data_IF_542467522404
#
_entry.id   IF_542467522404
#
_cell.length_a   1.000
_cell.length_b   1.000
_cell.length_c   1.000
_cell.angle_alpha   90.00
_cell.angle_beta   90.00
_cell.angle_gamma   90.00
#
_symmetry.space_group_name_H-M   'P 1'
#
loop_
_entity.id
_entity.type
_entity.pdbx_description
1 polymer ?
#
# COMPACT_ATOMS: atom_id res chain seq x y z
N UNK A 1 93.04 12.79 30.83
CA UNK A 1 92.29 11.93 30.99
C UNK A 1 90.68 13.05 31.28
N UNK A 2 90.07 12.88 30.30
CA UNK A 2 88.29 13.71 29.99
C UNK A 2 87.43 12.52 29.69
N UNK A 3 86.37 12.52 30.59
CA UNK A 3 85.30 11.40 30.61
C UNK A 3 84.29 12.43 29.59
N UNK A 4 84.01 11.44 29.06
CA UNK A 4 82.56 12.40 28.18
C UNK A 4 81.14 11.75 28.65
N UNK A 5 80.43 12.48 29.47
CA UNK A 5 79.23 11.44 29.01
C UNK A 5 78.13 11.07 28.14
N UNK A 6 77.81 10.67 27.56
CA UNK A 6 76.89 9.46 26.76
C UNK A 6 75.74 10.35 26.98
N UNK A 7 74.44 11.10 26.45
CA UNK A 7 73.31 11.13 26.57
C UNK A 7 72.26 10.20 26.05
N UNK A 8 71.58 9.51 26.08
CA UNK A 8 70.69 8.71 25.55
C UNK A 8 69.67 9.15 25.32
N UNK A 9 69.07 9.44 24.07
CA UNK A 9 67.95 10.38 24.05
C UNK A 9 66.67 8.85 23.89
N UNK A 10 65.69 8.92 24.97
CA UNK A 10 64.69 8.07 24.95
C UNK A 10 63.67 8.98 23.98
N UNK A 11 63.20 8.60 22.69
CA UNK A 11 62.23 8.92 22.29
C UNK A 11 60.87 7.96 22.64
N UNK A 12 59.99 8.66 23.06
CA UNK A 12 58.95 8.23 23.73
C UNK A 12 57.75 8.12 22.40
N UNK A 13 57.48 7.30 21.59
CA UNK A 13 56.60 7.35 20.58
C UNK A 13 54.96 7.36 21.51
N UNK A 14 53.99 8.78 21.14
CA UNK A 14 53.08 8.70 21.08
C UNK A 14 52.14 8.05 20.07
N UNK A 15 51.50 6.68 20.54
CA UNK A 15 50.70 5.88 19.53
C UNK A 15 49.55 6.45 19.74
N UNK A 16 48.67 7.74 18.77
CA UNK A 16 47.64 8.09 18.65
C UNK A 16 47.08 7.17 17.71
N UNK A 17 46.18 6.37 18.71
CA UNK A 17 44.67 5.33 18.28
C UNK A 17 43.41 6.18 17.66
N UNK A 18 43.80 6.43 16.85
CA UNK A 18 42.27 7.11 15.94
C UNK A 18 41.81 5.95 16.22
N UNK A 19 40.34 5.95 17.41
CA UNK A 19 39.61 5.43 17.25
C UNK A 19 38.84 6.20 15.96
N UNK A 20 38.80 5.24 15.22
CA UNK A 20 37.77 5.55 14.03
C UNK A 20 36.28 5.62 14.44
N UNK A 21 35.52 6.57 14.72
CA UNK A 21 34.04 6.35 14.91
C UNK A 21 33.59 5.53 13.59
N UNK A 22 32.98 4.66 13.96
CA UNK A 22 32.36 3.83 13.33
C UNK A 22 31.08 4.47 12.85
N UNK A 23 30.98 5.13 11.69
CA UNK A 23 29.37 5.81 11.05
C UNK A 23 28.46 4.95 11.53
N UNK A 24 27.90 5.01 12.45
CA UNK A 24 26.03 4.43 12.53
C UNK A 24 25.93 3.88 11.45
N UNK A 25 25.41 2.63 11.07
CA UNK A 25 24.63 2.31 9.90
C UNK A 25 23.26 2.51 9.89
N UNK A 26 23.06 3.45 8.21
CA UNK A 26 21.77 4.21 7.87
C UNK A 26 21.26 3.36 6.79
N UNK A 27 19.83 3.45 6.80
CA UNK A 27 19.20 3.20 5.72
C UNK A 27 18.33 4.76 4.81
N UNK A 28 18.35 4.72 3.72
CA UNK A 28 17.80 5.74 3.13
C UNK A 28 16.19 5.39 2.75
N UNK A 29 14.91 5.42 3.40
CA UNK A 29 13.90 4.78 3.02
C UNK A 29 13.16 6.16 1.80
N UNK A 30 13.04 6.02 0.72
CA UNK A 30 12.07 6.73 0.14
C UNK A 30 10.25 5.89 0.50
N UNK A 31 9.41 7.19 1.09
CA UNK A 31 8.10 6.33 1.37
C UNK A 31 6.97 7.08 0.82
N UNK A 32 6.26 6.51 0.09
CA UNK A 32 4.44 6.97 -0.11
C UNK A 32 4.13 6.52 0.84
N UNK A 33 3.79 6.19 2.19
CA UNK A 33 3.05 5.99 3.09
C UNK A 33 3.68 7.01 4.19
N UNK A 34 2.49 7.78 4.39
CA UNK A 34 2.41 8.67 5.60
C UNK A 34 1.95 8.81 6.34
N UNK A 35 1.89 7.66 6.84
CA UNK A 35 0.67 7.22 8.32
C UNK A 35 1.81 8.05 9.48
N UNK A 36 1.30 8.58 10.58
CA UNK A 36 2.29 9.08 11.59
C UNK A 36 2.51 7.26 12.45
N UNK A 37 1.29 6.88 12.35
CA UNK A 37 1.63 5.26 13.07
C UNK A 37 2.81 4.93 12.73
N UNK A 38 3.59 4.69 11.15
CA UNK A 38 4.30 4.32 10.75
C UNK A 38 6.32 4.35 11.55
N UNK A 39 5.37 5.83 12.09
CA UNK A 39 6.77 6.17 13.16
C UNK A 39 7.44 5.34 14.09
N UNK A 40 6.25 4.40 14.89
CA UNK A 40 6.82 3.76 16.17
C UNK A 40 7.36 2.10 15.30
N UNK A 41 6.95 2.03 13.95
CA UNK A 41 7.41 0.89 13.46
C UNK A 41 8.82 1.03 12.74
N UNK A 42 9.50 2.21 12.57
CA UNK A 42 10.93 2.86 12.06
C UNK A 42 11.69 3.14 13.56
N UNK A 43 11.40 3.30 14.40
CA UNK A 43 11.68 3.32 16.14
C UNK A 43 12.11 2.20 16.30
N UNK A 44 11.18 0.80 15.98
CA UNK A 44 11.45 -0.01 16.64
C UNK A 44 13.16 -0.85 15.86
N UNK A 45 12.70 -0.72 14.06
CA UNK A 45 14.01 -1.38 13.65
C UNK A 45 14.89 -0.84 13.96
N UNK A 46 15.11 0.56 14.24
CA UNK A 46 15.93 1.30 14.33
C UNK A 46 16.83 0.87 15.90
N UNK A 47 15.69 0.93 17.05
CA UNK A 47 15.88 -0.36 18.64
C UNK A 47 16.96 -1.32 18.38
N UNK A 48 16.12 -1.89 17.81
CA UNK A 48 16.71 -3.71 17.54
C UNK A 48 17.87 -3.76 16.90
N UNK A 49 18.08 -3.39 16.03
CA UNK A 49 18.98 -3.38 14.99
C UNK A 49 20.38 -2.58 15.09
N UNK A 50 20.12 -1.26 15.49
CA UNK A 50 21.09 -0.01 15.36
C UNK A 50 21.12 0.93 14.45
N UNK A 51 20.43 0.21 13.24
CA UNK A 51 20.30 1.19 11.52
C UNK A 51 19.21 2.24 12.04
N UNK A 52 20.08 3.54 11.77
CA UNK A 52 19.48 4.78 11.51
C UNK A 52 18.29 4.90 10.02
N UNK A 53 17.28 5.09 10.76
CA UNK A 53 16.20 4.93 8.88
C UNK A 53 16.24 6.81 8.72
N UNK A 54 16.98 6.99 7.43
CA UNK A 54 16.82 8.38 6.81
C UNK A 54 15.17 8.45 6.29
N UNK A 55 14.19 9.07 6.09
CA UNK A 55 13.15 8.86 5.53
C UNK A 55 13.21 10.51 5.00
N UNK A 56 12.23 9.98 3.46
CA UNK A 56 12.22 11.31 2.11
C UNK A 56 10.21 10.22 1.99
N UNK A 57 9.46 11.26 2.31
CA UNK A 57 7.62 11.29 1.99
C UNK A 57 7.61 11.78 1.17
N UNK A 58 6.54 11.21 -0.18
CA UNK A 58 6.18 11.82 -1.02
C UNK A 58 4.98 11.32 -1.33
N UNK A 59 4.08 11.61 -2.32
CA UNK A 59 3.13 10.62 -2.88
C UNK A 59 3.87 9.51 -3.95
N UNK A 60 3.67 8.47 -4.24
CA UNK A 60 3.72 7.94 -5.56
C UNK A 60 4.03 8.21 -6.84
N UNK A 61 3.49 9.19 -6.72
CA UNK A 61 3.89 9.98 -8.24
C UNK A 61 5.49 10.42 -8.02
N UNK A 62 5.49 11.18 -7.01
CA UNK A 62 6.70 12.47 -6.39
C UNK A 62 7.39 11.45 -5.81
N UNK A 63 7.80 10.06 -5.59
CA UNK A 63 8.62 8.92 -5.20
C UNK A 63 9.50 8.61 -6.64
N UNK A 64 8.74 8.28 -7.56
CA UNK A 64 8.79 7.60 -8.95
C UNK A 64 9.54 8.71 -9.81
N UNK A 65 9.44 9.52 -9.75
CA UNK A 65 9.75 11.12 -10.25
C UNK A 65 11.09 11.43 -10.07
N UNK A 66 11.03 10.93 -8.51
CA UNK A 66 12.80 11.74 -7.96
C UNK A 66 13.38 10.67 -8.00
N UNK A 67 13.40 9.46 -8.02
CA UNK A 67 14.18 8.00 -8.69
C UNK A 67 14.55 8.20 -9.85
N UNK A 68 13.54 8.67 -10.84
CA UNK A 68 14.21 8.59 -12.23
C UNK A 68 15.00 9.92 -12.54
N UNK A 69 14.87 10.96 -11.49
CA UNK A 69 15.70 12.33 -11.78
C UNK A 69 16.87 11.90 -11.03
N UNK A 70 16.91 11.16 -10.08
CA UNK A 70 18.50 11.18 -8.96
C UNK A 70 19.08 9.70 -9.87
N UNK A 71 18.43 9.03 -10.73
CA UNK A 71 18.85 7.94 -12.16
C UNK A 71 20.11 6.99 -10.93
N UNK A 72 21.10 7.16 -11.03
CA UNK A 72 22.06 6.29 -10.76
C UNK A 72 23.07 7.07 -9.47
N UNK A 73 22.42 8.31 -8.80
CA UNK A 73 23.08 9.38 -7.96
C UNK A 73 22.13 9.27 -6.77
N UNK A 74 21.11 8.03 -7.23
CA UNK A 74 20.23 8.28 -6.03
C UNK A 74 20.44 7.86 -4.42
N UNK A 75 20.02 8.34 -3.41
CA UNK A 75 20.90 7.68 -2.04
C UNK A 75 19.92 6.76 -1.43
N UNK A 76 18.42 6.49 -2.30
CA UNK A 76 17.29 5.09 -1.98
C UNK A 76 18.09 4.01 -1.57
N UNK A 77 18.16 3.53 -0.48
CA UNK A 77 18.13 1.94 -0.05
C UNK A 77 16.73 0.95 -0.81
N UNK A 78 15.51 1.56 0.10
CA UNK A 78 14.25 0.96 0.06
C UNK A 78 13.59 1.82 -0.49
N UNK A 79 12.16 1.63 -1.17
CA UNK A 79 11.30 2.20 -1.76
C UNK A 79 9.82 1.51 -1.72
N UNK A 80 9.11 2.47 -0.73
CA UNK A 80 7.98 1.99 0.07
C UNK A 80 7.11 2.89 -0.68
N UNK A 81 5.76 2.06 -1.93
CA UNK A 81 4.70 2.85 -2.69
C UNK A 81 3.46 1.92 -1.98
N UNK A 82 2.23 2.53 -2.28
CA UNK A 82 0.87 2.12 -1.65
C UNK A 82 -0.03 1.39 -2.30
N UNK A 83 0.50 1.68 -3.51
CA UNK A 83 -0.54 0.65 -5.14
C UNK A 83 0.35 -0.49 -5.77
N UNK A 84 -0.27 -1.29 -6.07
CA UNK A 84 0.01 -2.19 -6.57
C UNK A 84 0.14 -1.95 -8.20
N UNK A 85 0.00 -0.96 -8.94
CA UNK A 85 0.23 -0.76 -9.96
C UNK A 85 1.45 0.39 -10.49
N UNK A 86 1.99 1.01 -9.13
CA UNK A 86 3.03 1.61 -9.13
C UNK A 86 3.94 0.85 -8.42
N UNK A 87 3.93 0.15 -7.75
CA UNK A 87 4.66 -1.30 -7.64
C UNK A 87 5.29 -2.00 -9.15
N UNK A 88 4.28 -2.27 -9.80
CA UNK A 88 4.35 -2.98 -11.11
C UNK A 88 5.25 -1.76 -11.60
N UNK A 89 4.62 -0.60 -12.15
CA UNK A 89 5.47 0.23 -13.14
C UNK A 89 7.00 0.54 -12.82
N UNK A 90 7.34 0.90 -11.13
CA UNK A 90 8.86 0.85 -10.95
C UNK A 90 9.26 -0.42 -11.23
N UNK A 91 8.97 -1.53 -10.99
CA UNK A 91 9.52 -2.61 -11.20
C UNK A 91 10.36 -2.83 -13.31
N UNK A 92 8.96 -2.23 -13.74
CA UNK A 92 9.32 -2.27 -15.57
C UNK A 92 9.73 -1.26 -15.73
N UNK A 93 9.83 -0.23 -15.13
CA UNK A 93 10.89 1.10 -15.19
C UNK A 93 12.30 0.46 -14.89
N UNK A 94 12.43 -0.41 -13.87
CA UNK A 94 13.75 -1.05 -13.37
C UNK A 94 14.35 -0.41 -12.22
N UNK A 95 13.32 -0.01 -11.81
CA UNK A 95 13.69 1.48 -10.32
C UNK A 95 14.18 0.33 -9.20
N UNK A 96 13.72 -1.47 -9.29
CA UNK A 96 13.97 -1.75 -8.22
C UNK A 96 14.83 -2.83 -8.43
N UNK A 97 16.12 -3.62 -7.85
CA UNK A 97 16.66 -5.04 -7.72
C UNK A 97 15.86 -6.30 -7.60
N UNK A 98 15.98 -7.26 -7.82
CA UNK A 98 15.47 -8.58 -7.60
C UNK A 98 16.15 -8.85 -6.65
N UNK A 99 15.31 -9.07 -5.49
CA UNK A 99 16.26 -10.13 -4.18
C UNK A 99 15.55 -11.42 -3.78
N UNK A 100 16.61 -12.69 -3.47
CA UNK A 100 15.79 -13.68 -3.05
C UNK A 100 16.37 -13.69 -1.05
N UNK A 101 14.94 -13.69 -0.40
CA UNK A 101 14.70 -14.12 0.75
C UNK A 101 13.94 -14.77 1.24
N UNK A 102 14.53 -16.10 2.60
CA UNK A 102 13.68 -17.39 2.36
C UNK A 102 12.73 -17.00 3.33
N UNK A 103 12.89 -15.66 4.51
CA UNK A 103 12.48 -14.88 5.17
C UNK A 103 10.79 -14.14 4.51
N UNK A 104 11.16 -13.33 3.34
CA UNK A 104 10.22 -12.81 2.85
C UNK A 104 8.84 -13.74 1.62
N UNK A 105 10.02 -14.89 1.56
CA UNK A 105 9.29 -16.05 0.20
C UNK A 105 8.55 -16.88 1.15
N UNK A 106 8.70 -17.22 2.06
CA UNK A 106 7.80 -17.90 3.09
C UNK A 106 6.57 -17.46 3.58
N UNK A 107 6.70 -16.21 4.39
CA UNK A 107 5.83 -15.30 4.58
C UNK A 107 4.55 -14.58 3.97
N UNK A 108 5.05 -14.48 2.69
CA UNK A 108 5.02 -13.44 1.57
C UNK A 108 3.76 -14.70 0.38
N UNK A 109 2.99 -14.28 0.44
CA UNK A 109 2.22 -15.14 -0.67
C UNK A 109 2.29 -14.70 -2.25
N UNK A 110 2.75 -15.47 -3.19
CA UNK A 110 2.98 -15.66 -4.55
C UNK A 110 2.82 -14.53 -5.45
N UNK A 111 0.95 -13.99 -4.78
CA UNK A 111 0.46 -13.21 -5.71
C UNK A 111 0.77 -12.00 -5.16
N UNK A 112 1.41 -11.52 -3.93
CA UNK A 112 1.23 -10.59 -3.52
C UNK A 112 2.83 -10.09 -3.36
N UNK A 113 3.76 -10.51 -4.27
CA UNK A 113 4.89 -9.96 -4.55
C UNK A 113 5.16 -10.16 -5.83
N UNK A 114 6.43 -9.43 -6.62
CA UNK A 114 6.81 -9.18 -7.93
C UNK A 114 6.83 -11.10 -7.89
N UNK A 115 7.10 -10.91 -9.62
CA UNK A 115 7.15 -12.14 -10.56
C UNK A 115 8.56 -12.91 -9.98
N UNK A 116 8.91 -14.03 -9.34
CA UNK A 116 10.41 -14.29 -9.78
C UNK A 116 11.07 -14.21 -11.01
N UNK A 117 12.31 -13.56 -11.54
CA UNK A 117 12.81 -13.92 -12.26
C UNK A 117 13.99 -14.47 -12.53
N UNK A 118 14.16 -15.62 -11.28
CA UNK A 118 15.13 -15.95 -11.58
C UNK A 118 16.27 -16.00 -10.33
N UNK A 119 16.38 -14.27 -10.47
CA UNK A 119 16.95 -13.96 -9.13
C UNK A 119 16.37 -13.57 -7.72
N UNK A 120 15.09 -13.65 -7.87
CA UNK A 120 14.05 -13.28 -6.73
C UNK A 120 12.90 -12.72 -7.11
N UNK A 121 12.29 -11.58 -6.78
CA UNK A 121 11.18 -10.63 -6.55
C UNK A 121 11.80 -9.69 -6.18
N UNK A 122 11.22 -9.00 -7.34
CA UNK A 122 11.45 -7.24 -7.33
C UNK A 122 10.79 -6.41 -5.80
N UNK A 123 9.62 -6.99 -5.67
CA UNK A 123 9.14 -6.30 -4.68
C UNK A 123 8.43 -6.89 -3.90
N UNK A 124 7.53 -6.56 -2.48
CA UNK A 124 7.12 -7.26 -1.56
C UNK A 124 5.64 -6.68 -0.95
N UNK A 125 4.91 -7.44 -1.06
CA UNK A 125 3.89 -7.17 -0.66
C UNK A 125 3.84 -6.92 1.20
N UNK A 126 3.33 -5.81 2.42
CA UNK A 126 3.38 -5.59 3.37
C UNK A 126 2.07 -5.66 4.05
N UNK A 127 0.86 -4.84 3.26
CA UNK A 127 -0.42 -4.55 4.16
C UNK A 127 -1.12 -5.03 2.88
N UNK A 128 -2.61 -5.22 2.82
CA UNK A 128 -3.86 -5.31 1.88
C UNK A 128 -4.65 -4.68 2.60
N UNK A 129 -5.66 -3.77 1.49
CA UNK A 129 -6.82 -4.22 1.76
C UNK A 129 -7.74 -3.76 0.71
N UNK A 130 -9.22 -4.00 1.39
CA UNK A 130 -10.21 -4.28 0.26
C UNK A 130 -10.91 -3.31 -0.53
N UNK A 131 -10.94 -2.90 -1.50
CA UNK A 131 -12.04 -2.53 -2.40
C UNK A 131 -13.53 -2.40 -1.97
N UNK A 132 -13.79 -2.35 -0.88
CA UNK A 132 -15.69 -2.88 -0.76
C UNK A 132 -16.63 -1.73 -1.53
N UNK A 133 -17.37 -2.42 -1.09
CA UNK A 133 -19.15 -1.86 -1.81
C UNK A 133 -19.56 -0.98 -0.20
N UNK A 134 -19.94 0.09 0.24
CA UNK A 134 -20.92 0.36 0.96
C UNK A 134 -22.12 1.13 0.58
N UNK A 135 -23.41 0.99 1.71
CA UNK A 135 -24.17 1.30 0.71
C UNK A 135 -25.14 2.07 2.36
N UNK A 136 -26.37 2.81 1.81
CA UNK A 136 -27.20 3.36 2.82
C UNK A 136 -28.40 2.43 3.35
N UNK A 137 -28.40 1.62 4.94
CA UNK A 137 -28.74 0.48 5.15
C UNK A 137 -30.52 1.30 5.34
N UNK A 138 -31.06 2.38 5.15
CA UNK A 138 -32.65 2.90 4.92
C UNK A 138 -32.87 2.73 3.49
N UNK A 139 -32.40 2.74 2.42
CA UNK A 139 -32.60 3.59 1.01
C UNK A 139 -32.24 2.16 0.17
N UNK A 140 -31.07 1.16 0.47
CA UNK A 140 -30.47 0.31 -0.68
C UNK A 140 -30.94 -0.92 0.16
N UNK A 141 -31.49 -1.72 -0.55
CA UNK A 141 -30.99 -3.36 -0.17
C UNK A 141 -29.81 -3.88 -0.39
N UNK A 142 -29.23 -4.64 0.93
CA UNK A 142 -27.85 -5.48 0.70
C UNK A 142 -27.96 -6.39 -0.80
N UNK A 143 -28.87 -6.83 -1.24
CA UNK A 143 -28.93 -7.73 -1.96
C UNK A 143 -29.05 -7.45 -3.69
N UNK A 144 -29.65 -5.87 -3.47
CA UNK A 144 -28.46 -4.72 -4.77
C UNK A 144 -27.57 -4.57 -5.16
N UNK A 145 -26.26 -4.93 -4.28
CA UNK A 145 -25.24 -4.56 -3.84
C UNK A 145 -24.12 -5.57 -3.85
N UNK A 146 -24.67 -6.84 -4.05
CA UNK A 146 -23.21 -8.02 -3.71
C UNK A 146 -22.60 -8.07 -4.39
N UNK A 147 -22.47 -7.52 -5.63
CA UNK A 147 -21.20 -7.45 -6.77
C UNK A 147 -21.05 -6.11 -7.06
N UNK A 148 -19.66 -6.02 -7.69
CA UNK A 148 -19.47 -4.58 -8.60
C UNK A 148 -20.24 -4.35 -9.66
N UNK A 149 -20.37 -5.42 -10.30
CA UNK A 149 -21.23 -5.77 -11.75
C UNK A 149 -22.43 -5.06 -11.76
N UNK A 150 -23.27 -5.00 -10.06
CA UNK A 150 -24.59 -4.20 -9.99
C UNK A 150 -24.32 -3.13 -9.91
N UNK A 151 -23.24 -2.38 -9.69
CA UNK A 151 -23.55 -0.99 -9.31
C UNK A 151 -23.83 -0.42 -10.78
N UNK A 152 -23.66 -1.01 -12.01
CA UNK A 152 -24.11 -0.44 -13.25
C UNK A 152 -25.51 -0.82 -13.51
N UNK A 153 -26.27 -1.27 -13.08
CA UNK A 153 -28.11 -1.85 -13.05
C UNK A 153 -28.29 -0.49 -12.71
N UNK A 154 -29.53 -0.57 -13.61
CA UNK A 154 -30.41 0.23 -13.60
C UNK A 154 -31.37 0.77 -12.01
N UNK A 155 -31.47 -0.24 -11.23
CA UNK A 155 -31.71 -0.39 -9.97
C UNK A 155 -30.68 0.67 -8.94
N UNK A 156 -29.66 0.92 -9.43
CA UNK A 156 -28.65 1.86 -8.74
C UNK A 156 -28.65 3.25 -9.45
N UNK A 157 -29.37 3.59 -10.41
CA UNK A 157 -29.49 4.71 -10.54
C UNK A 157 -29.31 6.08 -9.66
N UNK A 158 -28.57 6.78 -10.76
CA UNK A 158 -28.47 7.97 -9.49
C UNK A 158 -28.38 7.98 -7.96
N UNK A 159 -27.21 6.30 -7.37
CA UNK A 159 -27.26 6.16 -6.27
C UNK A 159 -25.76 6.32 -5.60
N UNK A 160 -25.07 6.02 -6.92
CA UNK A 160 -23.77 5.94 -6.64
C UNK A 160 -22.96 7.29 -6.25
N UNK A 161 -21.92 7.30 -5.61
CA UNK A 161 -20.87 8.12 -5.17
C UNK A 161 -19.45 7.37 -5.43
N UNK A 162 -18.35 8.16 -5.97
CA UNK A 162 -17.30 7.59 -6.06
C UNK A 162 -16.07 8.81 -6.09
N UNK A 163 -14.75 8.98 -6.02
CA UNK A 163 -13.89 9.41 -6.18
C UNK A 163 -13.22 9.61 -7.43
N UNK A 164 -12.61 10.21 -8.06
CA UNK A 164 -12.26 10.34 -9.20
C UNK A 164 -11.90 8.86 -9.95
N UNK A 165 -12.58 9.04 -11.34
CA UNK A 165 -12.26 7.59 -12.18
C UNK A 165 -10.18 7.26 -12.31
N UNK A 166 -10.03 8.44 -12.19
CA UNK A 166 -8.38 8.36 -12.33
C UNK A 166 -7.54 8.06 -11.33
N UNK A 167 -8.16 7.93 -9.57
CA UNK A 167 -7.65 7.43 -9.11
C UNK A 167 -7.12 6.56 -8.90
N UNK A 168 -5.18 6.18 -8.49
CA UNK A 168 -4.98 4.65 -8.43
C UNK A 168 -5.87 3.58 -7.95
N UNK A 169 -6.92 3.84 -7.00
CA UNK A 169 -7.69 2.59 -6.02
C UNK A 169 -8.77 2.32 -7.23
N UNK A 170 -9.43 3.60 -7.75
CA UNK A 170 -10.22 3.20 -8.88
C UNK A 170 -9.69 2.49 -10.61
N UNK A 171 -8.35 3.10 -10.92
CA UNK A 171 -7.68 2.21 -11.90
C UNK A 171 -7.46 0.86 -11.26
N UNK A 172 -6.97 0.68 -10.30
CA UNK A 172 -6.35 -1.10 -9.89
C UNK A 172 -7.64 -1.55 -10.16
N UNK A 173 -8.99 -0.97 -9.24
CA UNK A 173 -10.25 -2.35 -9.22
C UNK A 173 -10.58 -2.04 -10.79
N UNK A 174 -10.93 -1.09 -11.97
CA UNK A 174 -11.06 -1.14 -13.20
C UNK A 174 -10.14 -2.46 -13.56
N UNK A 175 -8.75 -1.86 -13.80
CA UNK A 175 -7.91 -2.97 -14.11
C UNK A 175 -8.23 -4.63 -13.69
N UNK A 176 -8.66 -4.83 -12.39
CA UNK A 176 -8.67 -6.15 -12.31
C UNK A 176 -10.28 -6.54 -13.03
N UNK A 177 -10.98 -5.89 -12.63
CA UNK A 177 -12.92 -5.90 -14.02
C UNK A 177 -12.45 -6.00 -14.82
N UNK A 178 -11.79 -5.75 -15.80
CA UNK A 178 -11.17 -5.85 -17.32
C UNK A 178 -10.59 -7.20 -17.32
N UNK A 179 -9.90 -7.94 -15.97
CA UNK A 179 -9.09 -9.16 -16.61
C UNK A 179 -10.56 -10.54 -16.22
N UNK A 180 -11.35 -9.89 -15.29
CA UNK A 180 -12.68 -10.50 -15.03
C UNK A 180 -13.36 -10.29 -16.36
N UNK A 181 -13.64 -9.56 -16.77
CA UNK A 181 -14.92 -9.14 -17.66
C UNK A 181 -15.12 -8.87 -18.96
N UNK A 182 -13.53 -8.55 -19.24
CA UNK A 182 -13.34 -8.44 -20.63
C UNK A 182 -12.94 -7.31 -21.42
N UNK A 183 -12.20 -6.36 -21.90
CA UNK A 183 -12.36 -5.00 -22.04
C UNK A 183 -13.74 -4.38 -22.71
N UNK A 184 -14.39 -5.29 -23.84
CA UNK A 184 -16.26 -4.55 -24.13
C UNK A 184 -16.78 -4.41 -22.85
N UNK A 185 -17.00 -5.82 -22.14
CA UNK A 185 -18.39 -5.83 -20.81
C UNK A 185 -17.39 -4.70 -19.93
N UNK A 186 -16.34 -4.45 -19.88
CA UNK A 186 -15.83 -3.81 -18.90
C UNK A 186 -16.43 -1.99 -19.21
N UNK A 187 -15.91 -1.74 -20.06
CA UNK A 187 -16.22 -0.34 -21.16
C UNK A 187 -18.03 0.05 -20.74
N UNK A 188 -18.74 -1.49 -20.62
CA UNK A 188 -20.05 -1.15 -20.69
C UNK A 188 -20.22 -0.89 -19.47
N UNK A 189 -19.65 -1.64 -18.04
CA UNK A 189 -20.20 -1.79 -16.96
C UNK A 189 -19.39 -0.42 -16.78
N UNK A 190 -18.36 0.46 -16.88
CA UNK A 190 -18.12 1.44 -16.82
C UNK A 190 -19.18 2.44 -17.19
N UNK A 191 -19.79 2.69 -18.13
CA UNK A 191 -20.89 3.38 -18.74
C UNK A 191 -22.05 3.70 -17.78
N UNK A 192 -22.11 2.24 -17.32
CA UNK A 192 -23.13 2.19 -16.18
C UNK A 192 -22.95 2.76 -14.86
N UNK A 193 -21.65 2.79 -14.67
CA UNK A 193 -21.25 3.09 -13.44
C UNK A 193 -21.65 5.22 -13.67
N UNK A 194 -21.34 5.58 -14.50
CA UNK A 194 -21.61 6.85 -15.02
C UNK A 194 -22.78 7.12 -14.75
N UNK A 195 -23.73 6.53 -15.71
CA UNK A 195 -25.37 6.90 -15.91
C UNK A 195 -25.85 6.51 -14.38
N UNK A 196 -25.37 5.69 -13.35
CA UNK A 196 -25.84 5.28 -12.24
C UNK A 196 -24.94 6.54 -11.00
N UNK A 197 -24.20 7.40 -11.13
CA UNK A 197 -24.04 8.46 -10.63
C UNK A 197 -24.90 9.45 -9.66
N UNK A 198 -25.13 9.54 -8.60
CA UNK A 198 -25.62 10.83 -7.74
C UNK A 198 -25.38 12.00 -7.89
N UNK A 199 -23.92 11.93 -8.32
CA UNK A 199 -22.95 12.93 -8.40
C UNK A 199 -21.69 13.32 -9.44
N UNK A 200 -21.06 13.81 -9.93
CA UNK A 200 -19.86 13.81 -10.36
C UNK A 200 -18.89 13.54 -9.15
N UNK A 201 -17.92 12.76 -9.47
CA UNK A 201 -16.65 12.28 -8.84
C UNK A 201 -16.23 13.38 -7.94
N UNK A 202 -15.88 13.25 -7.02
CA UNK A 202 -15.51 14.64 -5.85
C UNK A 202 -14.84 13.68 -4.16
N UNK A 203 -13.90 14.01 -3.78
CA UNK A 203 -13.63 14.26 -2.89
C UNK A 203 -12.88 12.40 -2.31
N UNK A 204 -12.80 12.32 -1.14
CA UNK A 204 -11.47 10.96 -0.88
C UNK A 204 -12.90 9.57 -0.21
N UNK A 205 -12.41 8.51 0.03
CA UNK A 205 -13.30 7.72 0.67
C UNK A 205 -14.02 8.12 1.91
N UNK A 206 -13.53 8.34 2.64
CA UNK A 206 -14.22 9.20 3.51
C UNK A 206 -14.96 10.03 3.46
N UNK A 207 -15.25 10.91 2.15
CA UNK A 207 -16.23 11.95 2.13
C UNK A 207 -17.10 10.62 1.30
N UNK A 208 -16.79 9.99 0.44
CA UNK A 208 -17.86 8.30 -0.15
C UNK A 208 -18.90 8.46 1.48
N UNK A 209 -17.93 7.49 2.17
CA UNK A 209 -19.01 7.08 3.43
C UNK A 209 -19.66 8.18 3.79
N UNK A 210 -19.10 9.21 4.29
CA UNK A 210 -19.98 10.34 5.44
C UNK A 210 -21.25 10.89 3.85
N UNK A 211 -20.95 10.79 2.68
CA UNK A 211 -22.07 10.74 1.67
C UNK A 211 -23.36 9.99 1.52
N UNK A 212 -23.05 8.53 1.95
CA UNK A 212 -23.91 7.49 2.41
C UNK A 212 -24.50 7.57 3.32
N UNK A 213 -24.16 8.15 4.27
CA UNK A 213 -24.32 8.10 5.53
C UNK A 213 -25.63 8.96 6.11
N UNK A 214 -25.31 9.96 4.77
CA UNK A 214 -26.13 11.18 4.98
C UNK A 214 -27.34 11.68 4.15
N UNK A 215 -27.36 10.20 3.41
CA UNK A 215 -28.24 9.89 1.86
C UNK A 215 -27.73 10.59 0.92
N UNK A 216 -27.05 11.60 0.91
CA UNK A 216 -26.50 12.12 -0.35
C UNK A 216 -26.50 10.96 -1.24
N UNK A 217 -25.59 10.03 -1.02
CA UNK A 217 -25.92 8.78 -1.95
C UNK A 217 -26.47 7.56 -1.36
N UNK A 218 -26.74 6.12 -2.53
CA UNK A 218 -27.11 5.30 -1.85
C UNK A 218 -25.69 4.70 -1.92
N UNK A 219 -25.44 4.31 -2.45
CA UNK A 219 -24.01 3.64 -2.39
C UNK A 219 -22.60 4.18 -2.81
N UNK A 220 -21.38 3.61 -2.40
CA UNK A 220 -20.21 4.02 -2.81
C UNK A 220 -19.35 3.13 -2.79
N UNK A 221 -17.72 3.09 -3.57
CA UNK A 221 -16.63 2.39 -3.56
C UNK A 221 -15.88 2.97 -2.72
N UNK A 222 -15.20 2.00 -1.90
CA UNK A 222 -14.40 2.51 -0.83
C UNK A 222 -13.42 1.75 -0.49
N UNK A 223 -12.12 2.00 0.08
CA UNK A 223 -11.22 1.06 0.74
C UNK A 223 -11.74 0.76 2.52
N UNK A 224 -11.48 -0.19 2.80
CA UNK A 224 -11.58 -0.64 3.86
C UNK A 224 -10.95 0.10 5.27
N UNK A 225 -10.23 0.36 5.45
CA UNK A 225 -9.36 1.31 6.65
C UNK A 225 -9.98 2.30 6.72
N UNK A 226 -10.24 2.94 5.40
CA UNK A 226 -11.21 4.11 6.29
C UNK A 226 -12.48 3.80 6.57
N UNK A 227 -13.51 2.94 7.06
CA UNK A 227 -14.59 2.27 7.53
C UNK A 227 -13.86 1.89 9.01
N UNK A 228 -12.65 1.03 8.77
CA UNK A 228 -12.54 0.96 9.71
C UNK A 228 -11.50 2.11 10.97
N UNK A 229 -11.26 3.07 10.52
CA UNK A 229 -10.70 4.31 10.41
C UNK A 229 -12.26 4.84 11.49
N UNK A 230 -13.23 5.29 10.82
CA UNK A 230 -14.17 5.82 11.49
C UNK A 230 -14.81 4.72 12.10
N UNK A 231 -14.76 3.73 12.64
CA UNK A 231 -15.55 2.56 13.16
C UNK A 231 -15.12 2.31 14.57
N UNK A 232 -13.54 3.17 14.81
CA UNK A 232 -12.92 3.17 16.15
C UNK A 232 -12.24 4.59 16.54
N UNK A 233 -13.26 5.54 15.66
CA UNK A 233 -13.06 6.36 15.87
C UNK A 233 -13.84 7.10 17.21
N UNK A 234 -13.36 8.45 18.15
CA UNK A 234 -13.89 8.69 19.45
C UNK A 234 -15.20 9.55 19.16
N UNK A 235 -15.29 9.49 17.87
CA UNK A 235 -16.18 11.04 17.52
C UNK A 235 -17.56 10.62 17.92
N UNK A 236 -18.62 11.18 18.21
CA UNK A 236 -19.62 10.53 18.31
C UNK A 236 -20.56 10.96 16.60
N UNK A 237 -20.53 11.90 15.96
CA UNK A 237 -20.67 11.79 14.60
C UNK A 237 -20.30 10.82 13.56
N UNK A 238 -18.86 10.37 13.95
CA UNK A 238 -18.14 9.11 12.76
C UNK A 238 -19.46 7.63 13.50
N UNK A 239 -19.51 7.63 14.71
CA UNK A 239 -20.42 7.06 15.13
C UNK A 239 -21.55 6.42 14.91
N UNK A 240 -22.13 7.69 14.82
CA UNK A 240 -23.80 8.04 14.19
C UNK A 240 -23.74 8.09 12.68
N UNK A 241 -22.48 8.20 11.56
CA UNK A 241 -22.55 7.68 10.33
C UNK A 241 -22.55 6.24 10.29
N UNK A 242 -21.67 5.82 11.02
CA UNK A 242 -21.15 3.94 10.96
C UNK A 242 -22.56 3.53 11.08
N UNK A 243 -23.22 3.75 11.71
CA UNK A 243 -24.58 3.35 12.02
C UNK A 243 -26.04 3.24 11.07
N UNK A 244 -25.73 4.15 10.35
CA UNK A 244 -26.25 4.28 9.16
C UNK A 244 -26.07 3.52 7.80
N UNK A 245 -24.38 3.02 8.07
CA UNK A 245 -23.76 2.52 6.84
C UNK A 245 -23.76 0.73 6.82
N UNK A 246 -24.20 0.13 5.65
CA UNK A 246 -23.76 -1.19 5.62
C UNK A 246 -22.56 -1.65 4.98
N UNK A 247 -21.78 -2.62 5.39
CA UNK A 247 -20.50 -2.93 4.08
C UNK A 247 -20.68 -3.95 3.44
N UNK A 248 -20.23 -4.49 1.87
CA UNK A 248 -20.37 -5.43 1.47
C UNK A 248 -19.11 -5.58 0.78
N UNK A 249 -18.82 -6.72 1.02
CA UNK A 249 -17.16 -7.79 0.27
C UNK A 249 -17.98 -8.08 -0.98
N UNK A 250 -17.83 -7.80 -2.25
CA UNK A 250 -18.39 -7.94 -3.42
C UNK A 250 -18.06 -8.81 -3.87
N UNK A 251 -18.63 -9.68 -4.96
CA UNK A 251 -18.42 -11.15 -5.55
C UNK A 251 -18.03 -12.15 -4.48
N UNK A 252 -18.70 -12.43 -3.76
CA UNK A 252 -17.92 -13.51 -2.46
C UNK A 252 -18.43 -14.41 -3.18
N UNK A 253 -19.32 -14.73 -4.57
CA UNK A 253 -20.12 -16.12 -5.17
C UNK A 253 -19.02 -16.70 -6.24
N UNK A 254 -18.03 -15.26 -6.30
CA UNK A 254 -17.89 -15.37 -8.07
C UNK A 254 -16.01 -15.19 -7.83
N UNK A 255 -15.30 -14.08 -8.30
CA UNK A 255 -13.82 -14.38 -8.24
C UNK A 255 -13.53 -13.83 -7.09
N UNK A 256 -14.19 -12.86 -6.29
CA UNK A 256 -14.13 -12.51 -4.42
C UNK A 256 -13.43 -11.26 -5.00
N UNK A 257 -13.39 -10.86 -3.63
CA UNK A 257 -13.52 -9.42 -3.58
C UNK A 257 -12.07 -8.87 -3.70
N UNK A 258 -11.90 -7.34 -4.58
CA UNK A 258 -10.68 -6.60 -5.00
C UNK A 258 -10.29 -6.03 -3.91
N UNK A 259 -8.56 -6.62 -4.04
CA UNK A 259 -7.30 -5.93 -2.88
C UNK A 259 -6.59 -5.30 -3.76
N UNK A 260 -5.93 -4.56 -2.83
CA UNK A 260 -4.80 -3.93 -3.15
C UNK A 260 -3.98 -3.48 -2.26
N UNK A 261 -2.75 -3.21 -2.41
CA UNK A 261 -1.53 -3.60 -1.25
C UNK A 261 -0.88 -2.44 -0.94
N UNK A 262 0.01 -2.33 -0.18
CA UNK A 262 1.25 -1.86 0.20
C UNK A 262 2.48 -2.26 -0.17
N UNK A 263 3.49 -2.04 -0.75
CA UNK A 263 4.61 -3.10 -0.67
C UNK A 263 6.04 -1.83 -0.76
N UNK A 264 7.15 -2.95 -0.89
CA UNK A 264 8.05 -2.34 -0.59
C UNK A 264 9.25 -3.34 -1.52
N UNK A 265 10.22 -2.61 -1.44
CA UNK A 265 11.62 -3.17 -2.79
C UNK A 265 13.01 -2.02 -2.15
N UNK A 266 13.53 -3.04 -2.62
CA UNK A 266 15.21 -2.55 -2.35
C UNK A 266 15.78 -1.58 -3.86
N UNK A 267 15.97 -0.79 -3.49
CA UNK A 267 16.19 0.59 -4.50
C UNK A 267 17.32 -0.43 -5.96
N UNK A 268 17.02 -0.17 -7.25
CA UNK A 268 18.30 -0.42 -8.09
C UNK A 268 20.07 -0.29 -7.68
N UNK A 269 19.90 1.29 -7.23
CA UNK A 269 21.11 1.43 -6.86
C UNK A 269 21.60 1.94 -5.24
N UNK A 270 20.49 0.75 -4.56
CA UNK A 270 20.65 0.48 -3.41
C UNK A 270 22.39 0.75 -2.85
N UNK A 271 22.81 1.36 -1.79
CA UNK A 271 24.17 1.34 -1.53
C UNK A 271 24.53 0.87 0.22
N UNK A 272 23.49 0.46 0.80
CA UNK A 272 23.47 -0.27 1.95
C UNK A 272 22.16 -1.38 1.73
N UNK A 273 22.48 -2.43 0.61
CA UNK A 273 21.59 -3.70 0.42
C UNK A 273 21.40 -4.44 1.93
N UNK A 274 22.11 -4.96 2.45
CA UNK A 274 22.16 -5.60 3.71
C UNK A 274 21.06 -4.90 4.67
N UNK A 275 21.75 -3.72 4.71
CA UNK A 275 20.20 -3.12 5.43
C UNK A 275 19.53 -2.79 5.17
N UNK A 276 18.86 -2.88 3.95
CA UNK A 276 17.77 -2.67 3.08
C UNK A 276 17.00 -3.60 3.41
N UNK A 277 17.79 -5.01 2.84
CA UNK A 277 17.15 -6.57 2.90
C UNK A 277 16.23 -6.84 4.73
N UNK A 278 17.57 -6.28 5.27
CA UNK A 278 17.05 -6.72 7.27
C UNK A 278 16.18 -5.88 6.80
N UNK A 279 15.70 -4.51 6.68
CA UNK A 279 14.24 -3.63 7.12
C UNK A 279 13.34 -4.49 6.51
N UNK A 280 13.35 -4.93 5.31
CA UNK A 280 12.76 -6.16 4.15
C UNK A 280 11.57 -7.14 5.78
N UNK A 281 12.25 -7.82 5.39
CA UNK A 281 12.48 -8.79 6.49
C UNK A 281 11.94 -8.44 7.93
N UNK A 282 12.14 -7.46 8.70
CA UNK A 282 11.42 -6.96 9.36
C UNK A 282 10.19 -6.95 9.54
N UNK A 283 9.95 -5.98 8.13
CA UNK A 283 8.53 -5.79 7.84
C UNK A 283 7.56 -6.56 7.92
N UNK A 284 7.96 -8.22 7.51
CA UNK A 284 6.95 -8.99 7.64
C UNK A 284 7.32 -9.80 8.84
N UNK A 285 7.88 -9.65 10.08
CA UNK A 285 8.05 -10.22 11.60
C UNK A 285 6.57 -9.98 11.65
N UNK A 286 5.86 -10.59 12.76
CA UNK A 286 4.61 -10.95 13.39
C UNK A 286 4.54 -9.27 14.21
N UNK A 287 5.43 -8.51 15.09
CA UNK A 287 5.29 -7.32 15.41
C UNK A 287 4.94 -6.61 14.30
N UNK A 288 5.89 -6.13 13.13
CA UNK A 288 5.55 -5.37 12.28
C UNK A 288 4.49 -5.39 11.54
N UNK A 289 3.78 -6.73 11.28
CA UNK A 289 2.37 -6.94 10.18
C UNK A 289 1.15 -6.72 11.52
N UNK A 290 1.24 -7.02 13.09
CA UNK A 290 0.65 -6.02 14.06
C UNK A 290 0.46 -5.03 14.18
N UNK A 291 1.00 -4.56 14.25
CA UNK A 291 1.31 -2.48 13.25
C UNK A 291 0.82 -2.28 12.92
N UNK A 292 0.88 -3.18 11.17
CA UNK A 292 -0.31 -2.48 10.31
C UNK A 292 -1.79 -3.01 10.52
N UNK A 293 -2.12 -3.76 11.08
CA UNK A 293 -3.20 -4.17 11.40
C UNK A 293 -3.99 -3.55 12.49
N UNK A 294 -3.11 -3.13 13.54
CA UNK A 294 -3.81 -2.10 14.69
C UNK A 294 -3.38 -0.53 14.81
N UNK A 295 -2.29 -0.66 13.53
CA UNK A 295 -2.05 0.89 13.90
C UNK A 295 -2.80 1.48 12.16
N UNK A 296 -2.61 1.10 11.57
CA UNK A 296 -3.18 1.37 10.04
C UNK A 296 -4.49 0.75 9.74
N UNK A 297 -5.23 -0.27 10.11
CA UNK A 297 -6.46 -0.98 9.78
C UNK A 297 -6.15 -1.92 8.41
N UNK A 298 -4.94 -2.02 8.09
CA UNK A 298 -4.99 -2.88 6.73
C UNK A 298 -4.90 -3.90 7.34
N UNK A 299 -4.81 -5.01 6.35
CA UNK A 299 -4.96 -6.83 6.75
C UNK A 299 -3.28 -6.79 6.42
N UNK A 300 -3.15 -7.90 7.15
CA UNK A 300 -1.53 -8.18 7.22
C UNK A 300 -1.49 -9.19 6.23
N UNK A 301 0.01 -8.97 5.61
CA UNK A 301 0.04 -10.28 4.31
C UNK A 301 0.30 -11.57 4.94
N UNK A 302 1.12 -11.50 5.99
CA UNK A 302 0.85 -12.97 6.61
C UNK A 302 -0.03 -13.91 7.55
N UNK A 303 0.44 -15.18 7.02
CA UNK A 303 -0.82 -15.93 7.63
C UNK A 303 -0.63 -16.15 9.34
N UNK A 304 -2.14 -16.43 9.12
CA UNK A 304 -1.99 -16.85 10.99
C UNK A 304 -1.70 -15.88 12.23
N UNK A 305 -1.52 -14.92 11.84
CA UNK A 305 -1.47 -13.70 12.66
C UNK A 305 -2.73 -13.43 13.66
N UNK A 306 -2.93 -13.74 14.72
CA UNK A 306 -4.26 -12.81 15.70
C UNK A 306 -4.24 -11.41 15.09
N UNK A 307 -5.31 -11.29 14.73
CA UNK A 307 -5.75 -9.61 15.03
C UNK A 307 -5.97 -9.28 16.23
N UNK A 308 -5.71 -7.88 16.65
CA UNK A 308 -6.10 -6.91 17.54
C UNK A 308 -7.09 -6.37 17.74
N UNK A 309 -7.39 -5.94 16.07
CA UNK A 309 -8.26 -4.45 15.66
C UNK A 309 -9.71 -5.15 16.13
N UNK A 310 -10.55 -4.32 16.58
CA UNK A 310 -12.16 -4.58 16.22
C UNK A 310 -12.66 -4.31 15.18
N UNK A 311 -12.32 -3.54 14.52
CA UNK A 311 -12.89 -3.27 13.43
C UNK A 311 -12.78 -3.77 12.10
N UNK A 312 -11.33 -4.76 12.10
CA UNK A 312 -11.42 -5.47 11.44
C UNK A 312 -11.64 -6.44 11.54
N UNK A 313 -11.70 -7.44 13.02
CA UNK A 313 -12.88 -8.26 13.38
C UNK A 313 -13.95 -8.00 13.18
N UNK A 314 -14.62 -7.04 13.50
CA UNK A 314 -16.00 -7.25 13.06
C UNK A 314 -15.95 -7.22 11.55
N UNK A 315 -15.57 -6.62 10.59
CA UNK A 315 -15.83 -6.87 8.86
C UNK A 315 -15.33 -8.30 8.63
N UNK A 316 -14.52 -8.99 9.27
CA UNK A 316 -14.92 -10.76 9.41
C UNK A 316 -13.76 -11.42 8.37
N UNK A 317 -13.87 -12.23 8.04
CA UNK A 317 -12.85 -12.54 6.67
C UNK A 317 -14.32 -12.51 5.51
N UNK A 318 -13.09 -12.63 4.29
CA UNK A 318 -13.89 -12.30 3.31
C UNK A 318 -13.10 -13.21 2.01
N UNK A 319 -13.17 -13.27 0.66
CA UNK A 319 -12.81 -14.26 -0.04
C UNK A 319 -12.14 -13.07 -1.44
N UNK A 320 -10.91 -12.87 -1.12
CA UNK A 320 -10.12 -11.77 -2.13
C UNK A 320 -10.05 -12.88 -3.58
N UNK A 321 -10.05 -11.70 -4.45
CA UNK A 321 -9.48 -12.44 -6.09
C UNK A 321 -8.18 -12.90 -6.10
N UNK A 322 -7.69 -13.68 -6.82
CA UNK A 322 -6.21 -13.91 -7.64
C UNK A 322 -5.65 -13.41 -8.24
N UNK A 323 -6.12 -12.72 -9.19
CA UNK A 323 -5.42 -11.89 -9.85
C UNK A 323 -4.38 -11.18 -9.41
N UNK A 324 -3.06 -11.38 -10.22
CA UNK A 324 -1.87 -10.83 -9.98
C UNK A 324 -2.23 -9.67 -9.96
N UNK A 325 -0.97 -9.10 -8.92
CA UNK A 325 -1.15 -7.25 -8.90
C UNK A 325 -0.36 -6.95 -10.15
N UNK A 326 1.07 -7.42 -10.64
CA UNK A 326 1.30 -7.06 -12.38
C UNK A 326 0.32 -6.83 -12.98
N UNK A 327 -0.74 -7.54 -13.15
CA UNK A 327 -1.58 -7.64 -14.38
C UNK A 327 -2.50 -6.18 -14.11
N UNK A 328 -3.12 -5.68 -12.52
CA UNK A 328 -3.72 -4.73 -12.45
C UNK A 328 -3.30 -3.99 -12.61
N UNK A 329 -1.70 -3.86 -13.09
CA UNK A 329 -0.97 -2.49 -13.20
C UNK A 329 -0.72 -2.22 -14.74
N UNK A 330 -1.05 -3.67 -15.40
CA UNK A 330 -0.37 -3.34 -17.16
C UNK A 330 -1.84 -2.86 -17.59
N UNK A 331 -3.39 -3.03 -16.97
CA UNK A 331 -4.49 -2.39 -17.77
C UNK A 331 -4.43 -0.92 -17.32
N UNK A 332 -3.60 -0.58 -16.41
CA UNK A 332 -4.03 1.15 -15.82
C UNK A 332 -3.84 2.68 -17.52
N UNK A 333 -3.11 1.72 -18.32
CA UNK A 333 -3.25 2.61 -19.71
C UNK A 333 -4.86 2.77 -20.10
N UNK A 334 -4.68 1.24 -20.19
CA UNK A 334 -6.45 0.91 -21.11
C UNK A 334 -7.81 1.47 -20.44
N UNK A 335 -7.14 1.24 -19.19
CA UNK A 335 -8.77 1.69 -18.44
C UNK A 335 -8.70 3.03 -18.09
N UNK A 336 -7.50 4.04 -18.42
CA UNK A 336 -7.59 4.89 -18.30
C UNK A 336 -8.59 5.96 -19.82
N UNK A 337 -8.08 5.12 -20.83
CA UNK A 337 -8.97 5.62 -22.39
C UNK A 337 -9.82 4.97 -22.34
N UNK A 338 -10.38 3.87 -22.09
CA UNK A 338 -12.05 3.65 -21.09
C UNK A 338 -12.68 4.73 -20.43
N UNK A 339 -12.12 5.17 -19.37
CA UNK A 339 -12.40 6.36 -18.77
C UNK A 339 -12.51 7.65 -19.47
N UNK A 340 -11.75 7.90 -20.12
CA UNK A 340 -12.09 8.66 -21.30
C UNK A 340 -13.18 8.97 -21.91
N UNK A 341 -12.75 7.68 -22.47
CA UNK A 341 -14.48 7.84 -23.96
C UNK A 341 -15.52 7.97 -22.95
N UNK A 342 -15.85 7.23 -21.52
CA UNK A 342 -17.04 7.26 -21.19
C UNK A 342 -17.34 8.00 -20.18
N UNK A 343 -16.85 9.37 -20.34
CA UNK A 343 -16.69 10.66 -19.78
C UNK A 343 -17.10 10.05 -17.94
N UNK A 344 -15.82 9.01 -17.67
CA UNK A 344 -15.80 9.32 -16.45
C UNK A 344 -14.71 10.17 -15.71
N UNK A 345 -15.18 11.03 -14.90
CA UNK A 345 -14.40 11.93 -14.67
C UNK A 345 -13.40 11.56 -13.07
#
# INVERSE_FOLDING_TARGET
>A
MSLSPRLAAVTLGLAIATSALAQQPSLNLYSARHYQTDEALYENFSKATGIKINRVDSDDAGILARLNTEGRASPADVILLVDAARLWRAEVDGLFQPIRSKALETRIPAQLRGKDSGQGSAWFGLSTRARVIVFNKATVNRDDVDTYEELADAKNKARLCTRSGSHPYNLSLFGAMQEHLGPQATETWLKGLVTNMARSPKGGDTDQILAVASGECGVALTNTYYLARLMRSPKPEDKAAMDKVGIVFPNQASFGTHVNIAGVAVARYAKNHDAAVRFLEYLVSDQAQSYFADGNNEWPVVAGLKLANPALQAMGSFKSETIPISVVGMNQIKIQQMLDRVGYK
#
